data_IF_370193462973
#
_entry.id   IF_370193462973
#
_cell.length_a   1.000
_cell.length_b   1.000
_cell.length_c   1.000
_cell.angle_alpha   90.00
_cell.angle_beta   90.00
_cell.angle_gamma   90.00
#
_symmetry.space_group_name_H-M   'P 1'
#
loop_
_entity.id
_entity.type
_entity.pdbx_description
1 polymer ?
#
# COMPACT_ATOMS: atom_id res chain seq x y z
N UNK A 1 42.51 22.50 8.55
CA UNK A 1 41.72 21.68 9.65
C UNK A 1 40.06 21.74 9.43
N UNK A 2 39.54 21.32 8.71
CA UNK A 2 38.11 21.51 8.83
C UNK A 2 37.59 20.91 10.11
N UNK A 3 36.81 22.06 10.88
CA UNK A 3 35.82 21.82 12.13
C UNK A 3 34.72 21.29 12.06
N UNK A 4 34.58 20.21 11.94
CA UNK A 4 32.69 19.58 11.88
C UNK A 4 32.08 19.76 13.03
N UNK A 5 31.10 20.81 13.16
CA UNK A 5 30.41 21.09 13.86
C UNK A 5 28.60 20.29 13.61
N UNK A 6 28.48 18.97 13.60
CA UNK A 6 27.64 18.00 13.67
C UNK A 6 26.67 17.45 15.57
N UNK A 7 27.24 18.22 16.54
CA UNK A 7 26.89 17.57 17.58
C UNK A 7 25.95 18.66 18.36
N UNK A 8 25.62 19.77 18.07
CA UNK A 8 24.88 21.15 19.13
C UNK A 8 23.34 20.97 18.80
N UNK A 9 22.95 20.15 17.83
CA UNK A 9 21.92 19.92 17.60
C UNK A 9 21.03 19.00 18.22
N UNK A 10 21.60 18.24 18.99
CA UNK A 10 20.83 16.99 19.41
C UNK A 10 20.33 16.58 21.14
N UNK A 11 20.61 18.25 21.25
CA UNK A 11 19.77 18.13 22.59
C UNK A 11 18.64 19.24 22.35
N UNK A 12 18.63 20.15 21.47
CA UNK A 12 17.76 20.71 21.17
C UNK A 12 15.97 20.15 20.78
N UNK A 13 16.22 18.80 20.09
CA UNK A 13 14.76 18.07 20.10
C UNK A 13 14.75 16.81 21.12
N UNK A 14 13.83 17.08 22.35
CA UNK A 14 14.03 15.90 22.83
C UNK A 14 14.19 14.50 22.44
N UNK A 15 15.10 13.12 22.78
CA UNK A 15 14.57 12.29 22.11
C UNK A 15 13.12 11.82 22.44
N UNK A 16 13.17 10.82 21.43
CA UNK A 16 11.58 10.35 21.30
C UNK A 16 11.35 8.99 22.53
N UNK A 17 10.78 9.47 24.01
CA UNK A 17 11.33 8.45 24.93
C UNK A 17 10.12 7.60 24.95
N UNK A 18 9.13 7.75 24.48
CA UNK A 18 7.92 6.43 23.78
C UNK A 18 8.49 5.98 22.74
N UNK A 19 9.38 6.39 22.40
CA UNK A 19 9.63 5.38 20.54
C UNK A 19 9.92 3.49 21.24
N UNK A 20 8.99 2.46 20.55
CA UNK A 20 9.43 1.23 21.23
C UNK A 20 10.84 0.55 21.09
N UNK A 21 11.88 1.26 20.72
CA UNK A 21 13.36 1.35 21.02
C UNK A 21 13.50 1.96 22.32
N UNK A 22 13.07 3.03 22.83
CA UNK A 22 13.21 3.35 24.06
C UNK A 22 12.76 2.60 25.28
N UNK A 23 11.74 1.83 25.09
CA UNK A 23 10.44 1.59 26.34
C UNK A 23 11.32 -0.33 25.95
N UNK A 24 11.91 -0.94 25.21
CA UNK A 24 12.42 -2.04 25.05
C UNK A 24 13.64 -2.26 25.30
N UNK A 25 13.99 -0.64 26.13
CA UNK A 25 15.72 -0.93 26.11
C UNK A 25 16.24 -1.59 27.08
N UNK A 26 15.09 -2.22 28.16
CA UNK A 26 15.46 -2.91 29.29
C UNK A 26 15.44 -4.31 29.03
N UNK A 27 16.69 -5.27 29.24
CA UNK A 27 16.54 -6.42 29.10
C UNK A 27 15.57 -7.38 29.44
N UNK A 28 15.08 -7.43 30.71
CA UNK A 28 13.72 -7.82 30.85
C UNK A 28 12.52 -7.76 30.14
N UNK A 29 12.73 -6.06 29.82
CA UNK A 29 10.91 -5.91 29.10
C UNK A 29 11.21 -6.58 27.06
N UNK A 30 12.38 -6.57 26.70
CA UNK A 30 13.09 -7.77 25.69
C UNK A 30 12.31 -8.77 26.11
N UNK A 31 12.72 -9.86 26.87
CA UNK A 31 12.34 -11.47 27.30
C UNK A 31 10.40 -11.32 27.53
N UNK A 32 10.13 -10.31 27.86
CA UNK A 32 8.49 -10.64 28.16
C UNK A 32 8.03 -10.64 26.52
N UNK A 33 8.13 -9.24 25.98
CA UNK A 33 8.17 -9.36 24.49
C UNK A 33 8.30 -10.90 23.61
N UNK A 34 9.78 -10.69 23.90
CA UNK A 34 9.89 -12.55 22.83
C UNK A 34 8.44 -13.50 23.62
N UNK A 35 8.26 -13.23 24.69
CA UNK A 35 7.23 -14.84 25.36
C UNK A 35 5.98 -14.39 24.51
N UNK A 36 5.60 -12.84 24.56
CA UNK A 36 4.06 -12.49 23.81
C UNK A 36 4.54 -12.70 22.55
N UNK A 37 5.24 -12.81 22.24
CA UNK A 37 5.67 -12.82 20.02
C UNK A 37 5.54 -14.29 20.21
N UNK A 38 6.27 -15.25 20.61
CA UNK A 38 5.99 -16.68 20.85
C UNK A 38 4.50 -17.18 20.71
N UNK A 39 4.18 -16.92 21.95
CA UNK A 39 2.55 -17.44 22.23
C UNK A 39 1.25 -16.73 20.93
N UNK A 40 1.93 -15.35 20.24
CA UNK A 40 1.45 -14.69 19.32
C UNK A 40 1.58 -15.40 17.96
N UNK A 41 3.05 -15.90 17.96
CA UNK A 41 3.87 -16.75 16.78
C UNK A 41 3.06 -18.59 16.47
N UNK A 42 2.25 -18.87 17.61
CA UNK A 42 1.84 -20.14 17.36
C UNK A 42 0.96 -20.43 16.48
N UNK A 43 0.82 -21.44 15.76
CA UNK A 43 0.06 -21.34 15.05
C UNK A 43 -1.24 -21.51 15.00
N UNK A 44 -1.67 -20.09 14.91
CA UNK A 44 -3.29 -20.20 15.13
C UNK A 44 -3.82 -20.59 13.67
N UNK A 45 -4.65 -21.13 13.60
CA UNK A 45 -5.39 -21.97 12.34
C UNK A 45 -5.55 -20.84 11.64
N UNK A 46 -5.57 -21.42 9.65
CA UNK A 46 -5.93 -20.55 8.72
C UNK A 46 -6.34 -19.39 8.91
N UNK A 47 -5.28 -18.36 9.17
CA UNK A 47 -5.60 -16.74 9.11
C UNK A 47 -6.94 -16.16 8.24
N UNK A 48 -8.20 -16.10 8.96
CA UNK A 48 -8.89 -15.77 7.55
C UNK A 48 -8.32 -14.30 7.43
N UNK A 49 -8.25 -14.24 6.50
CA UNK A 49 -7.79 -12.68 5.18
C UNK A 49 -9.24 -12.31 5.53
N UNK A 50 -9.28 -10.91 5.84
CA UNK A 50 -10.76 -10.20 5.54
C UNK A 50 -11.66 -10.49 3.90
N UNK A 51 -11.98 -10.72 3.71
CA UNK A 51 -12.94 -10.75 2.40
C UNK A 51 -13.56 -9.49 2.02
N UNK A 52 -13.30 -8.96 1.39
CA UNK A 52 -13.84 -7.61 0.75
C UNK A 52 -15.01 -8.26 -0.11
N UNK A 53 -16.09 -7.03 0.49
CA UNK A 53 -17.52 -7.15 0.09
C UNK A 53 -17.84 -6.55 -1.17
N UNK A 54 -17.06 -5.44 -0.84
CA UNK A 54 -17.25 -4.41 -1.38
C UNK A 54 -16.69 -4.53 -3.40
N UNK A 55 -17.50 -4.12 -4.25
CA UNK A 55 -17.49 -4.62 -5.56
C UNK A 55 -15.78 -4.26 -6.33
N UNK A 56 -15.69 -2.90 -5.66
CA UNK A 56 -14.02 -2.56 -5.98
C UNK A 56 -13.19 -3.28 -4.88
N UNK A 57 -13.34 -3.99 -3.74
CA UNK A 57 -12.78 -4.96 -3.00
C UNK A 57 -12.58 -6.42 -3.37
N UNK A 58 -13.82 -6.77 -4.14
CA UNK A 58 -13.81 -8.12 -4.83
C UNK A 58 -12.81 -7.73 -6.10
N UNK A 59 -12.83 -6.84 -6.70
CA UNK A 59 -11.67 -6.65 -7.84
C UNK A 59 -10.00 -6.57 -7.77
N UNK A 60 -10.14 -5.96 -6.26
CA UNK A 60 -8.74 -5.70 -5.94
C UNK A 60 -8.37 -6.99 -4.85
N UNK A 61 -9.47 -8.08 -4.69
CA UNK A 61 -8.62 -9.50 -4.30
C UNK A 61 -8.14 -10.23 -5.49
N UNK A 62 -9.15 -9.94 -6.52
CA UNK A 62 -8.87 -10.67 -7.35
C UNK A 62 -7.74 -10.53 -8.59
N UNK A 63 -7.44 -9.52 -8.56
CA UNK A 63 -5.83 -9.25 -9.56
C UNK A 63 -4.65 -8.35 -8.89
N UNK A 64 -4.94 -8.07 -7.23
CA UNK A 64 -3.46 -6.84 -6.73
C UNK A 64 -3.13 -7.92 -5.58
N UNK A 65 -3.86 -8.82 -5.67
CA UNK A 65 -3.24 -9.55 -3.57
C UNK A 65 -2.20 -10.48 -4.10
N UNK A 66 -1.54 -10.93 -3.37
CA UNK A 66 -0.31 -11.66 -3.20
C UNK A 66 -0.27 -13.12 -3.93
N UNK A 67 -1.43 -13.66 -4.56
CA UNK A 67 -1.44 -15.27 -4.80
C UNK A 67 -2.09 -14.93 -6.10
N UNK A 68 -2.74 -13.77 -6.65
CA UNK A 68 -3.22 -13.99 -7.88
C UNK A 68 -2.47 -12.47 -8.33
N UNK A 69 -1.92 -11.50 -8.00
CA UNK A 69 -1.04 -10.37 -8.51
C UNK A 69 -0.71 -10.34 -10.04
N UNK A 70 -1.50 -9.76 -11.07
CA UNK A 70 -1.13 -10.35 -12.16
C UNK A 70 -1.31 -8.66 -12.77
N UNK A 71 -0.24 -8.53 -14.72
CA UNK A 71 -0.83 -7.26 -15.18
C UNK A 71 -2.49 -6.97 -15.86
N UNK A 72 -3.38 -7.91 -15.33
CA UNK A 72 -4.30 -7.64 -15.81
C UNK A 72 -5.10 -6.26 -15.48
N UNK A 73 -4.75 -5.78 -14.66
CA UNK A 73 -5.56 -4.72 -14.12
C UNK A 73 -5.11 -3.30 -15.19
N UNK A 74 -3.42 -3.09 -15.50
CA UNK A 74 -3.17 -3.03 -16.42
C UNK A 74 -3.84 -2.17 -18.06
N UNK A 75 -4.30 -3.77 -18.40
CA UNK A 75 -5.16 -4.05 -19.36
C UNK A 75 -6.49 -3.52 -19.30
N UNK A 76 -7.23 -3.48 -18.08
CA UNK A 76 -8.08 -3.28 -18.15
C UNK A 76 -8.45 -2.26 -18.23
N UNK A 77 -7.28 -1.20 -17.88
CA UNK A 77 -7.10 0.29 -17.63
C UNK A 77 -6.88 0.72 -19.16
N UNK A 78 -6.21 -0.29 -20.00
CA UNK A 78 -5.38 0.33 -21.56
C UNK A 78 -6.94 0.27 -22.38
N UNK A 79 -7.92 -0.99 -21.65
CA UNK A 79 -8.86 -1.12 -22.54
C UNK A 79 -9.84 -0.21 -22.36
N UNK A 80 -10.30 0.34 -21.29
CA UNK A 80 -11.35 1.28 -20.96
C UNK A 80 -10.84 2.64 -21.28
N UNK A 81 -9.31 3.07 -21.74
CA UNK A 81 -8.99 4.39 -21.98
C UNK A 81 -9.18 4.37 -23.79
N UNK A 82 -8.89 3.23 -24.24
CA UNK A 82 -9.56 3.63 -25.64
C UNK A 82 -11.04 3.40 -25.93
N UNK A 83 -11.52 2.39 -25.30
CA UNK A 83 -13.11 2.42 -25.55
C UNK A 83 -13.75 3.85 -25.24
N UNK A 84 -12.50 4.16 -24.17
CA UNK A 84 -13.42 5.98 -24.08
C UNK A 84 -12.92 7.47 -24.77
N UNK A 85 -11.22 7.01 -25.24
CA UNK A 85 -11.24 7.53 -26.46
C UNK A 85 -11.72 7.71 -28.05
N UNK A 86 -11.91 6.52 -28.74
CA UNK A 86 -12.96 6.20 -29.40
C UNK A 86 -14.40 6.66 -29.41
N UNK A 87 -14.91 6.62 -27.82
CA UNK A 87 -16.51 7.18 -28.03
C UNK A 87 -16.04 8.73 -28.00
N UNK A 88 -15.46 9.38 -27.39
CA UNK A 88 -15.36 10.73 -27.67
C UNK A 88 -15.01 11.24 -28.68
N UNK A 89 -13.83 10.44 -29.78
CA UNK A 89 -13.65 10.79 -30.70
C UNK A 89 -14.67 10.58 -31.65
N UNK A 90 -15.61 9.63 -31.63
CA UNK A 90 -16.79 9.33 -32.70
C UNK A 90 -17.85 10.59 -31.93
N UNK A 91 -18.49 10.68 -30.72
CA UNK A 91 -19.37 11.56 -30.48
C UNK A 91 -19.03 13.20 -30.96
N UNK A 92 -17.54 13.56 -30.99
CA UNK A 92 -16.79 15.05 -30.87
C UNK A 92 -16.77 15.16 -32.91
N UNK A 93 -16.19 14.01 -33.51
CA UNK A 93 -15.50 14.04 -34.41
C UNK A 93 -16.44 12.93 -35.84
N UNK A 94 -16.42 11.75 -35.84
CA UNK A 94 -16.55 11.07 -36.70
C UNK A 94 -18.74 11.36 -37.21
N UNK A 95 -19.48 11.21 -35.88
CA UNK A 95 -20.67 11.79 -35.73
C UNK A 95 -20.82 12.51 -36.63
N UNK A 96 -20.53 13.67 -36.97
CA UNK A 96 -20.67 14.66 -38.04
C UNK A 96 -20.24 14.72 -39.09
N UNK A 97 -18.82 14.00 -39.66
CA UNK A 97 -18.69 13.43 -40.71
C UNK A 97 -19.63 13.39 -41.80
N UNK A 98 -20.66 12.56 -41.68
CA UNK A 98 -22.14 11.87 -42.31
C UNK A 98 -22.98 12.62 -42.89
N UNK A 99 -22.85 14.57 -42.26
CA UNK A 99 -24.32 15.32 -42.51
C UNK A 99 -23.88 16.87 -43.10
N UNK A 100 -22.83 16.60 -43.35
CA UNK A 100 -21.96 17.62 -44.79
C UNK A 100 -22.23 17.49 -46.09
N UNK A 101 -23.33 16.76 -46.98
CA UNK A 101 -23.59 16.32 -47.86
C UNK A 101 -25.16 16.73 -48.17
#
# INVERSE_FOLDING_TARGET
MSFVIRRKLSTLIPPKIASAKNLGSNPHAKKIQEVVKFYKALPQGQASFPKASSPIGKYGEKYFNDGNASAKPLLHLALGVILFGYSLEYYYHLRHHKGEH
#
